data_IF_885431462423
#
_entry.id   IF_885431462423
#
_cell.length_a   1.000
_cell.length_b   1.000
_cell.length_c   1.000
_cell.angle_alpha   90.00
_cell.angle_beta   90.00
_cell.angle_gamma   90.00
#
_symmetry.space_group_name_H-M   'P 1'
#
loop_
_entity.id
_entity.type
_entity.pdbx_description
1 polymer ?
#
# COMPACT_ATOMS: atom_id res chain seq x y z
N UNK A 1 0.90 14.63 -45.84
CA UNK A 1 0.16 13.31 -45.31
C UNK A 1 1.23 13.07 -43.94
N UNK A 2 2.22 13.09 -44.57
CA UNK A 2 3.91 12.40 -43.51
C UNK A 2 3.69 13.15 -42.36
N UNK A 3 3.15 15.10 -42.00
CA UNK A 3 3.37 15.77 -41.13
C UNK A 3 1.67 15.44 -40.30
N UNK A 4 0.93 14.81 -41.12
CA UNK A 4 -0.07 14.54 -39.86
C UNK A 4 -0.42 13.35 -39.12
N UNK A 5 0.46 12.34 -39.95
CA UNK A 5 0.85 11.06 -39.36
C UNK A 5 1.58 11.32 -38.09
N UNK A 6 2.96 12.13 -38.38
CA UNK A 6 3.66 12.28 -36.70
C UNK A 6 3.16 12.85 -35.58
N UNK A 7 2.24 13.96 -36.52
CA UNK A 7 1.40 14.96 -35.29
C UNK A 7 0.44 13.94 -34.31
N UNK A 8 -0.43 13.20 -34.92
CA UNK A 8 -1.24 12.00 -34.49
C UNK A 8 -0.60 11.35 -33.38
N UNK A 9 0.41 10.63 -34.03
CA UNK A 9 1.38 9.85 -33.21
C UNK A 9 1.91 10.84 -31.90
N UNK A 10 2.26 11.48 -32.07
CA UNK A 10 2.85 12.51 -31.06
C UNK A 10 2.02 12.79 -29.59
N UNK A 11 0.35 12.63 -30.37
CA UNK A 11 -0.90 13.19 -29.82
C UNK A 11 -1.29 12.03 -28.81
N UNK A 12 -1.31 11.13 -29.27
CA UNK A 12 -1.41 9.25 -28.52
C UNK A 12 -0.76 9.03 -27.78
N UNK A 13 0.98 9.13 -28.01
CA UNK A 13 2.22 8.81 -27.44
C UNK A 13 2.13 9.55 -26.25
N UNK A 14 1.78 11.18 -26.17
CA UNK A 14 1.76 12.09 -24.62
C UNK A 14 0.39 11.97 -24.26
N UNK A 15 -0.88 11.44 -24.54
CA UNK A 15 -1.88 11.00 -24.19
C UNK A 15 -1.71 9.52 -22.89
N UNK A 16 -1.21 8.67 -23.55
CA UNK A 16 -1.28 7.17 -23.14
C UNK A 16 -0.31 7.17 -22.01
N UNK A 17 0.70 7.92 -21.95
CA UNK A 17 1.66 8.29 -20.82
C UNK A 17 1.13 9.09 -19.53
N UNK A 18 0.56 9.69 -19.92
CA UNK A 18 -0.19 10.88 -19.16
C UNK A 18 -1.49 9.64 -18.25
N UNK A 19 -2.51 9.23 -19.04
CA UNK A 19 -3.58 8.64 -18.82
C UNK A 19 -2.78 6.84 -17.71
N UNK A 20 -1.51 6.44 -17.92
CA UNK A 20 -1.29 5.13 -17.20
C UNK A 20 -0.61 6.21 -15.80
N UNK A 21 -0.17 7.52 -15.76
CA UNK A 21 0.34 8.06 -14.74
C UNK A 21 -0.61 8.04 -13.86
N UNK A 22 -1.98 8.81 -14.17
CA UNK A 22 -2.86 9.03 -13.10
C UNK A 22 -3.74 8.04 -12.67
N UNK A 23 -3.42 7.03 -13.26
CA UNK A 23 -3.85 5.51 -13.11
C UNK A 23 -3.22 5.11 -12.12
N UNK A 24 -1.95 5.16 -12.23
CA UNK A 24 -0.65 4.48 -10.83
C UNK A 24 -1.03 5.27 -10.11
N UNK A 25 -1.14 6.20 -10.19
CA UNK A 25 -1.64 7.23 -8.76
C UNK A 25 -2.76 7.20 -7.79
N UNK A 26 -3.75 7.06 -8.54
CA UNK A 26 -5.39 6.54 -8.13
C UNK A 26 -4.93 5.11 -7.37
N UNK A 27 -4.43 4.19 -7.86
CA UNK A 27 -4.13 3.22 -7.36
C UNK A 27 -2.99 3.02 -6.74
N UNK A 28 -2.18 3.90 -6.20
CA UNK A 28 -1.28 4.30 -4.65
C UNK A 28 -2.29 4.79 -3.54
N UNK A 29 -3.34 5.60 -3.82
CA UNK A 29 -4.24 6.57 -2.77
C UNK A 29 -5.03 5.17 -2.28
N UNK A 30 -5.50 4.69 -3.51
CA UNK A 30 -6.42 3.41 -2.58
C UNK A 30 -5.89 2.70 -1.96
N UNK A 31 -4.64 2.17 -2.19
CA UNK A 31 -3.78 1.08 -1.39
C UNK A 31 -2.98 1.29 -0.09
N UNK A 32 -3.01 2.92 -0.35
CA UNK A 32 -3.03 3.61 1.01
C UNK A 32 -3.56 3.36 2.24
N UNK A 33 -4.69 4.15 1.36
CA UNK A 33 -6.29 4.01 2.26
C UNK A 33 -6.49 2.97 2.75
N UNK A 34 -6.41 1.90 2.11
CA UNK A 34 -7.38 0.39 2.53
C UNK A 34 -5.60 0.09 3.86
N UNK A 35 -4.49 0.32 3.57
CA UNK A 35 -3.15 -0.32 4.06
C UNK A 35 -3.53 0.79 5.80
N UNK A 36 -3.90 1.77 5.23
CA UNK A 36 -4.40 2.18 6.47
C UNK A 36 -5.19 2.30 7.63
N UNK A 37 -6.48 1.05 7.39
CA UNK A 37 -7.62 0.68 7.83
C UNK A 37 -7.05 -0.32 8.04
N UNK A 38 -6.61 -1.19 6.74
CA UNK A 38 -5.97 -2.38 7.49
C UNK A 38 -5.10 -2.77 8.81
N UNK A 39 -4.23 -1.07 9.26
CA UNK A 39 -3.57 -1.79 10.28
C UNK A 39 -3.81 -1.03 11.31
N UNK A 40 -5.72 0.19 11.33
CA UNK A 40 -6.74 0.96 12.32
C UNK A 40 -7.33 -0.89 12.76
N UNK A 41 -7.74 -1.80 12.24
CA UNK A 41 -8.20 -3.04 12.18
C UNK A 41 -7.10 -3.64 13.14
N UNK A 42 -5.96 -3.69 12.64
CA UNK A 42 -4.82 -4.51 12.97
C UNK A 42 -4.38 -4.08 14.75
N UNK A 43 -4.57 -3.29 14.91
CA UNK A 43 -4.90 -2.20 16.25
C UNK A 43 -5.93 -2.25 16.75
N UNK A 44 -6.55 -2.66 16.56
CA UNK A 44 -7.82 -3.08 17.58
C UNK A 44 -7.87 -4.30 17.74
N UNK A 45 -7.24 -5.70 17.36
CA UNK A 45 -7.87 -6.58 17.11
C UNK A 45 -6.39 -7.09 18.07
N UNK A 46 -5.45 -5.91 17.85
CA UNK A 46 -4.13 -6.54 19.07
C UNK A 46 -4.08 -6.42 20.44
N UNK A 47 -5.06 -4.79 20.42
CA UNK A 47 -5.23 -4.08 21.48
C UNK A 47 -6.47 -4.67 22.83
N UNK A 48 -7.51 -5.05 21.78
CA UNK A 48 -8.63 -6.05 22.42
C UNK A 48 -8.78 -6.91 22.61
N UNK A 49 -8.55 -7.60 21.47
CA UNK A 49 -8.65 -9.34 21.81
C UNK A 49 -7.77 -10.63 20.77
N UNK A 50 -6.02 -9.92 21.17
CA UNK A 50 -5.63 -10.51 21.32
C UNK A 50 -5.29 -11.64 20.36
N UNK A 51 -5.84 -11.00 18.97
CA UNK A 51 -5.82 -11.84 18.27
C UNK A 51 -4.62 -12.67 17.44
N UNK A 52 -4.31 -14.42 17.30
CA UNK A 52 -3.47 -14.17 16.54
C UNK A 52 -2.89 -13.71 14.99
N UNK A 53 -1.67 -13.34 14.73
CA UNK A 53 -1.21 -13.22 13.44
C UNK A 53 -1.65 -13.55 12.34
N UNK A 54 -1.61 -14.90 12.10
CA UNK A 54 -2.16 -15.90 11.11
C UNK A 54 -3.56 -15.12 10.71
N UNK A 55 -4.38 -15.72 12.16
CA UNK A 55 -5.91 -14.77 11.57
C UNK A 55 -6.56 -14.16 11.36
N UNK A 56 -5.21 -12.58 11.81
CA UNK A 56 -5.44 -11.48 12.05
C UNK A 56 -5.30 -10.98 10.19
N UNK A 57 -4.06 -11.68 9.88
CA UNK A 57 -3.72 -11.36 8.49
C UNK A 57 -5.29 -12.42 7.48
N UNK A 58 -5.77 -13.30 7.47
CA UNK A 58 -6.68 -13.84 7.02
C UNK A 58 -8.29 -13.17 7.36
N UNK A 59 -8.36 -11.98 8.05
CA UNK A 59 -9.58 -11.16 8.16
C UNK A 59 -9.54 -9.88 7.46
N UNK A 60 -7.74 -9.22 7.27
CA UNK A 60 -7.33 -8.98 6.58
C UNK A 60 -7.84 -8.81 5.26
N UNK A 61 -6.98 -9.67 4.67
CA UNK A 61 -7.08 -10.25 3.50
C UNK A 61 -9.07 -10.25 2.73
N UNK A 62 -9.71 -10.23 3.78
CA UNK A 62 -11.14 -9.78 3.50
C UNK A 62 -11.52 -8.35 2.90
N UNK A 63 -10.30 -7.41 2.84
CA UNK A 63 -10.82 -6.06 2.54
C UNK A 63 -11.36 -5.76 1.24
N UNK A 64 -11.65 -4.62 1.10
CA UNK A 64 -12.71 -4.08 -0.22
C UNK A 64 -11.55 -4.10 -1.00
N UNK A 65 -10.12 -3.33 -0.74
CA UNK A 65 -9.00 -2.97 -1.94
C UNK A 65 -8.42 -4.71 -2.28
N UNK A 66 -8.92 -5.15 -3.81
CA UNK A 66 -8.40 -6.15 -3.79
C UNK A 66 -6.72 -6.35 -3.75
N UNK A 67 -6.13 -5.59 -3.81
CA UNK A 67 -4.65 -5.62 -4.17
C UNK A 67 -3.96 -5.74 -2.62
N UNK A 68 -4.41 -4.84 -1.52
CA UNK A 68 -4.14 -4.57 -0.44
C UNK A 68 -4.57 -6.28 0.06
N UNK A 69 -5.58 -6.39 0.28
CA UNK A 69 -6.43 -7.17 0.38
C UNK A 69 -5.50 -8.95 -0.12
N UNK A 70 -5.32 -9.11 -1.17
CA UNK A 70 -4.29 -10.41 -2.02
C UNK A 70 -3.19 -9.92 -1.13
N UNK A 71 -2.20 -9.37 -0.89
CA UNK A 71 -0.97 -9.00 -0.12
C UNK A 71 -1.12 -9.77 1.61
N UNK A 72 -2.45 -9.53 2.04
CA UNK A 72 -2.88 -9.97 3.26
C UNK A 72 -3.21 -11.41 3.56
N UNK A 73 -3.56 -11.91 2.56
CA UNK A 73 -4.06 -12.98 1.86
C UNK A 73 -2.99 -14.17 1.78
N UNK A 74 -1.98 -13.59 0.95
CA UNK A 74 -0.40 -13.75 0.75
C UNK A 74 -0.07 -13.69 2.39
N UNK A 75 0.40 -13.26 3.28
CA UNK A 75 0.78 -12.96 4.51
C UNK A 75 0.04 -14.33 5.59
N UNK A 76 -1.30 -14.69 5.63
CA UNK A 76 -1.87 -15.33 6.24
C UNK A 76 -1.77 -16.98 5.88
N UNK A 77 -1.93 -17.54 4.11
CA UNK A 77 -1.06 -18.63 3.39
C UNK A 77 -0.04 -18.80 4.06
N UNK A 78 1.25 -18.17 4.12
CA UNK A 78 2.43 -18.11 4.83
C UNK A 78 2.50 -19.05 6.16
N UNK A 79 1.96 -18.16 6.88
CA UNK A 79 1.98 -18.19 8.22
C UNK A 79 0.94 -19.44 8.68
N UNK A 80 -0.57 -19.83 7.77
CA UNK A 80 -0.53 -21.20 7.77
C UNK A 80 0.05 -22.24 7.28
N UNK A 81 0.97 -22.26 6.53
CA UNK A 81 1.89 -23.32 6.11
C UNK A 81 3.16 -23.65 6.91
N UNK A 82 3.59 -22.51 7.35
CA UNK A 82 4.61 -22.63 8.47
C UNK A 82 4.68 -21.64 9.44
N UNK A 83 3.63 -21.76 10.51
CA UNK A 83 3.89 -20.84 11.79
C UNK A 83 5.11 -20.10 12.38
N UNK A 84 5.94 -21.24 11.99
CA UNK A 84 7.07 -20.30 12.88
C UNK A 84 8.01 -19.59 11.86
N UNK A 85 7.72 -19.07 11.15
CA UNK A 85 7.92 -17.79 9.62
C UNK A 85 7.91 -16.71 10.30
N UNK A 86 8.60 -15.95 10.67
CA UNK A 86 8.86 -14.35 11.65
C UNK A 86 8.02 -13.48 10.51
N UNK A 87 7.47 -12.45 11.28
CA UNK A 87 6.45 -11.64 10.37
C UNK A 87 7.37 -10.99 9.33
N UNK A 88 8.56 -10.43 9.74
CA UNK A 88 9.57 -9.63 8.86
C UNK A 88 9.62 -10.58 7.18
N UNK A 89 10.17 -11.93 7.70
CA UNK A 89 10.22 -12.63 6.14
C UNK A 89 8.77 -12.82 5.98
N UNK A 90 7.57 -12.64 5.98
CA UNK A 90 6.38 -12.98 5.43
C UNK A 90 6.00 -11.72 5.03
N UNK A 91 5.95 -10.60 5.97
CA UNK A 91 5.13 -9.27 5.24
C UNK A 91 6.40 -8.93 3.76
N UNK A 92 7.92 -9.25 3.98
CA UNK A 92 9.02 -8.84 3.16
C UNK A 92 8.14 -9.95 1.68
N UNK A 93 8.42 -11.09 1.54
CA UNK A 93 8.11 -12.17 0.71
C UNK A 93 6.34 -11.68 0.33
N UNK A 94 5.70 -11.56 0.75
CA UNK A 94 4.35 -11.21 0.65
C UNK A 94 4.24 -9.75 -0.43
N UNK A 95 5.41 -9.04 0.17
CA UNK A 95 5.34 -7.56 -1.11
C UNK A 95 6.22 -8.20 -2.19
N UNK A 96 6.72 -8.79 -2.35
CA UNK A 96 7.70 -9.34 -3.55
C UNK A 96 6.83 -10.24 -4.25
N UNK A 97 5.69 -11.33 -3.93
CA UNK A 97 5.08 -11.90 -4.51
C UNK A 97 3.88 -10.89 -4.98
N UNK A 98 3.28 -9.71 -4.59
CA UNK A 98 2.25 -9.30 -5.07
C UNK A 98 2.71 -8.24 -5.66
N UNK A 99 2.90 -8.27 -7.02
CA UNK A 99 3.51 -7.50 -7.90
C UNK A 99 2.22 -6.00 -8.14
N UNK A 100 1.39 -6.25 -8.09
CA UNK A 100 0.38 -4.94 -8.71
C UNK A 100 0.34 -3.68 -7.42
N UNK A 101 0.95 -4.32 -6.17
CA UNK A 101 1.43 -2.88 -5.07
C UNK A 101 1.88 -1.87 -5.89
N UNK A 102 1.49 -0.44 -5.74
CA UNK A 102 1.78 0.51 -6.00
C UNK A 102 2.20 1.49 -5.05
N UNK A 103 2.97 0.74 -4.23
CA UNK A 103 3.62 1.23 -3.00
C UNK A 103 4.85 1.96 -2.99
N UNK A 104 5.51 3.22 -2.37
CA UNK A 104 6.54 3.31 -2.90
C UNK A 104 7.45 2.94 -1.77
N UNK A 105 8.65 3.54 -1.94
CA UNK A 105 9.80 2.74 -1.49
C UNK A 105 10.23 3.23 -0.04
N UNK A 106 9.38 4.05 0.40
CA UNK A 106 8.79 4.61 1.58
C UNK A 106 7.61 4.08 2.56
N UNK A 107 6.72 3.68 1.78
CA UNK A 107 5.57 2.78 2.17
C UNK A 107 6.12 1.14 2.08
N UNK A 108 6.62 0.63 1.87
CA UNK A 108 7.27 -0.44 1.62
C UNK A 108 8.64 -0.83 3.14
N UNK A 109 9.48 0.62 3.01
CA UNK A 109 10.42 0.57 4.16
C UNK A 109 9.43 0.93 5.71
N UNK A 110 8.42 1.27 5.57
CA UNK A 110 7.62 1.41 6.96
C UNK A 110 6.80 0.02 7.12
N UNK A 111 6.42 -0.68 6.27
CA UNK A 111 5.77 -1.92 6.73
C UNK A 111 7.01 -2.93 6.75
N UNK A 112 7.87 -3.25 6.92
CA UNK A 112 9.42 -3.80 6.76
C UNK A 112 9.42 -3.62 8.70
N UNK A 113 9.75 -2.62 8.98
CA UNK A 113 9.96 -1.83 10.18
C UNK A 113 9.26 -2.24 11.11
N UNK A 114 7.33 -1.94 10.56
CA UNK A 114 6.24 -2.76 11.35
C UNK A 114 6.22 -4.16 11.61
N UNK A 115 6.87 -4.67 10.16
CA UNK A 115 6.88 -6.15 10.36
C UNK A 115 7.73 -6.92 11.81
N UNK A 116 9.08 -5.74 11.52
CA UNK A 116 10.44 -6.44 12.68
C UNK A 116 9.45 -6.17 13.90
N UNK A 117 8.87 -5.24 14.41
CA UNK A 117 8.44 -4.70 15.98
C UNK A 117 6.79 -5.76 16.33
N UNK A 118 6.13 -5.97 15.09
CA UNK A 118 5.31 -7.21 15.40
C UNK A 118 5.75 -8.41 15.75
N UNK A 119 7.28 -9.26 15.78
CA UNK A 119 7.61 -10.17 15.77
C UNK A 119 8.39 -10.16 17.40
N UNK A 120 8.89 -8.65 17.66
CA UNK A 120 9.95 -8.41 18.36
C UNK A 120 9.58 -7.90 19.97
N UNK A 121 8.12 -7.39 19.75
CA UNK A 121 8.00 -6.08 21.41
C UNK A 121 6.34 -6.93 21.61
N UNK A 122 6.26 -6.33 22.83
CA UNK A 122 5.20 -6.70 23.92
C UNK A 122 3.86 -6.00 22.86
N UNK A 123 2.96 -6.13 23.84
CA UNK A 123 1.81 -5.67 23.12
C UNK A 123 1.86 -3.89 22.90
N UNK A 124 2.18 -3.49 24.24
CA UNK A 124 2.86 -2.02 23.89
C UNK A 124 3.54 -1.43 23.18
N UNK A 125 4.43 -2.38 22.65
CA UNK A 125 5.46 -2.27 21.66
C UNK A 125 4.57 -1.92 20.08
N UNK A 126 4.27 -2.92 19.94
CA UNK A 126 2.88 -3.42 18.59
C UNK A 126 2.49 -2.27 18.30
N UNK A 127 1.57 -2.04 19.37
CA UNK A 127 0.51 -0.65 19.15
C UNK A 127 1.24 0.71 19.01
N UNK A 128 2.71 0.89 19.39
CA UNK A 128 3.00 2.41 19.14
C UNK A 128 3.40 2.12 17.71
N UNK A 129 3.93 0.40 17.23
CA UNK A 129 4.82 0.47 16.28
C UNK A 129 3.86 0.90 15.17
N UNK A 130 2.52 0.22 15.52
CA UNK A 130 1.83 0.87 14.72
C UNK A 130 0.80 1.85 14.71
N UNK A 131 0.25 2.50 15.06
CA UNK A 131 0.51 4.03 15.11
C UNK A 131 1.31 4.78 14.46
N UNK A 132 2.78 4.79 14.94
CA UNK A 132 4.33 5.47 14.12
C UNK A 132 3.93 4.78 12.69
N UNK A 133 3.69 3.83 11.85
CA UNK A 133 3.16 3.61 10.42
C UNK A 133 2.02 4.04 10.09
N UNK A 134 1.44 4.15 10.72
CA UNK A 134 0.25 4.93 10.48
C UNK A 134 0.40 6.33 10.41
N UNK A 135 1.07 7.10 11.16
CA UNK A 135 1.67 8.77 11.09
C UNK A 135 2.48 8.68 9.72
N UNK A 136 3.36 7.96 9.33
CA UNK A 136 4.33 7.77 8.29
C UNK A 136 3.35 7.52 7.02
N UNK A 137 2.60 7.00 7.22
CA UNK A 137 1.53 6.73 5.81
C UNK A 137 0.74 8.04 5.69
N UNK A 138 -0.07 8.09 6.61
CA UNK A 138 -0.84 9.55 6.50
C UNK A 138 0.13 10.84 5.78
N UNK A 139 1.49 11.13 6.26
CA UNK A 139 1.99 11.94 5.62
C UNK A 139 2.56 11.54 4.07
N UNK A 140 2.52 10.48 4.19
CA UNK A 140 2.95 10.20 2.41
C UNK A 140 1.49 10.35 1.62
N UNK A 141 0.23 10.08 1.88
CA UNK A 141 -0.87 9.97 1.78
C UNK A 141 -0.94 11.39 1.20
N UNK A 142 -1.00 11.95 2.47
CA UNK A 142 -1.12 13.76 1.72
C UNK A 142 -0.24 14.42 0.81
N UNK A 143 1.49 13.92 0.76
CA UNK A 143 2.15 14.61 -0.04
C UNK A 143 1.61 13.93 -1.78
N UNK A 144 0.88 12.78 -1.59
CA UNK A 144 0.49 12.38 -3.21
C UNK A 144 -0.71 12.58 -3.43
N UNK A 145 -1.53 13.43 -2.17
CA UNK A 145 -2.91 13.96 -3.20
C UNK A 145 -2.47 14.89 -2.66
N UNK A 146 -0.98 16.40 -2.77
CA UNK A 146 -1.29 17.37 -2.71
C UNK A 146 -0.13 17.22 -4.36
N UNK A 147 0.58 16.71 -4.66
CA UNK A 147 1.12 16.10 -5.84
C UNK A 147 0.29 16.02 -6.98
N UNK A 148 -0.87 15.39 -6.55
CA UNK A 148 -1.63 15.01 -7.98
C UNK A 148 -2.90 16.49 -7.70
N UNK A 149 -3.00 17.46 -6.88
CA UNK A 149 -3.95 18.71 -7.00
C UNK A 149 -3.10 19.61 -7.91
N UNK A 150 -1.67 19.55 -7.24
CA UNK A 150 -1.32 20.64 -7.81
C UNK A 150 -0.61 20.29 -9.50
N UNK A 151 -0.65 19.24 -10.06
CA UNK A 151 -0.93 18.73 -11.60
C UNK A 151 -2.31 18.87 -12.00
N UNK A 152 -3.53 18.69 -11.57
CA UNK A 152 -4.67 19.16 -12.09
C UNK A 152 -4.62 20.74 -12.26
N UNK A 153 -4.11 21.36 -11.19
CA UNK A 153 -4.22 22.56 -11.45
C UNK A 153 -3.40 22.68 -12.62
N UNK A 154 -2.52 22.85 -13.01
CA UNK A 154 -1.39 22.97 -14.05
C UNK A 154 -1.75 22.86 -15.34
N UNK A 155 -2.83 21.64 -15.18
CA UNK A 155 -3.69 21.37 -16.70
C UNK A 155 -4.96 22.25 -17.40
N UNK A 156 -5.31 22.81 -15.84
CA UNK A 156 -6.72 23.88 -16.14
C UNK A 156 -5.87 25.41 -16.42
N UNK A 157 -4.99 25.73 -16.22
CA UNK A 157 -4.45 27.11 -16.32
C UNK A 157 -3.76 26.82 -17.65
N UNK A 158 -3.26 26.17 -18.19
CA UNK A 158 -2.60 25.95 -19.95
C UNK A 158 -4.41 25.93 -21.14
N UNK A 159 -5.26 26.17 -21.00
CA UNK A 159 -6.25 25.88 -21.72
C UNK A 159 -7.04 27.14 -21.42
#
# INVERSE_FOLDING_TARGET
MIKLLGTAMIVLGSGSAGFGFARAVRAQLRQLNALLAALEAMKGEIEYRLTPLPELFAALGEGTEPVTAAFFRGCAAMMEADRALPPQFVLGRAMEQTTSLQWSARTRETVRNLAFSLGKFDLGGQVRAIELAQERLRAELAEVQAGSRARCRSYETIG
#
